data_IF_810309945314
#
_entry.id   IF_810309945314
#
_cell.length_a   1.000
_cell.length_b   1.000
_cell.length_c   1.000
_cell.angle_alpha   90.00
_cell.angle_beta   90.00
_cell.angle_gamma   90.00
#
_symmetry.space_group_name_H-M   'P 1'
#
loop_
_entity.id
_entity.type
_entity.pdbx_description
1 polymer ?
#
# COMPACT_ATOMS: atom_id res chain seq x y z
N UNK A 1 -7.19 1.84 18.44
CA UNK A 1 -8.27 2.28 17.38
C UNK A 1 -6.92 3.56 16.88
N UNK A 2 -6.49 4.50 17.50
CA UNK A 2 -5.46 5.94 16.77
C UNK A 2 -4.72 4.82 16.16
N UNK A 3 -3.61 3.77 16.63
CA UNK A 3 -2.51 3.12 16.08
C UNK A 3 -2.77 2.33 14.66
N UNK A 4 -4.01 1.82 14.89
CA UNK A 4 -4.48 1.01 13.36
C UNK A 4 -5.09 1.88 12.73
N UNK A 5 -5.60 3.11 12.84
CA UNK A 5 -5.72 3.94 11.55
C UNK A 5 -4.56 4.78 10.94
N UNK A 6 -3.50 5.21 11.85
CA UNK A 6 -2.10 5.77 11.86
C UNK A 6 -1.14 4.43 10.58
N UNK A 7 -1.37 3.33 11.12
CA UNK A 7 -0.69 2.58 10.55
C UNK A 7 -1.35 2.30 9.53
N UNK A 8 -2.67 2.11 8.98
CA UNK A 8 -3.60 1.98 7.82
C UNK A 8 -2.72 3.21 6.69
N UNK A 9 -3.09 4.44 6.68
CA UNK A 9 -3.14 5.68 6.53
C UNK A 9 -1.51 5.86 6.13
N UNK A 10 -0.37 5.39 7.20
CA UNK A 10 1.07 4.90 6.58
C UNK A 10 1.59 4.32 5.49
N UNK A 11 0.54 2.86 5.57
CA UNK A 11 0.73 1.69 4.65
C UNK A 11 0.41 2.57 3.36
N UNK A 12 -1.06 2.82 3.75
CA UNK A 12 -1.81 3.65 1.79
C UNK A 12 -0.38 4.84 1.23
N UNK A 13 0.01 5.57 2.19
CA UNK A 13 0.95 6.42 1.81
C UNK A 13 2.30 6.13 1.02
N UNK A 14 2.67 4.85 1.60
CA UNK A 14 3.44 3.79 0.65
C UNK A 14 2.80 3.52 -0.66
N UNK A 15 1.84 3.24 -0.86
CA UNK A 15 1.47 2.76 -1.81
C UNK A 15 0.96 3.65 -2.75
N UNK A 16 0.78 5.15 -2.21
CA UNK A 16 0.82 6.30 -3.20
C UNK A 16 2.11 6.89 -3.53
N UNK A 17 3.05 6.63 -2.90
CA UNK A 17 4.81 6.87 -3.17
C UNK A 17 5.19 6.01 -4.31
N UNK A 18 4.67 4.68 -4.43
CA UNK A 18 5.08 3.86 -5.49
C UNK A 18 4.19 3.93 -6.57
N UNK A 19 2.27 3.85 -6.52
CA UNK A 19 1.92 5.05 -7.90
C UNK A 19 2.97 6.07 -8.84
N UNK A 20 3.30 6.93 -7.55
CA UNK A 20 3.91 8.28 -8.44
C UNK A 20 5.61 7.62 -8.61
N UNK A 21 5.94 6.89 -8.33
CA UNK A 21 7.73 6.07 -9.00
C UNK A 21 7.03 5.72 -10.74
N UNK A 22 6.14 4.72 -10.23
CA UNK A 22 5.67 4.11 -11.70
C UNK A 22 5.07 4.92 -12.61
N UNK A 23 4.43 6.09 -12.17
CA UNK A 23 3.97 7.11 -13.34
C UNK A 23 4.80 7.88 -13.64
N UNK A 24 5.84 7.92 -12.75
CA UNK A 24 7.47 9.02 -13.11
C UNK A 24 8.08 8.48 -14.12
N UNK A 25 8.11 6.99 -14.08
CA UNK A 25 9.19 6.28 -14.93
C UNK A 25 8.51 5.88 -16.24
N UNK A 26 6.66 6.06 -16.20
CA UNK A 26 5.92 4.81 -17.36
C UNK A 26 6.74 3.43 -17.34
N UNK A 27 6.33 3.45 -15.90
CA UNK A 27 6.19 1.76 -15.77
C UNK A 27 5.17 1.14 -15.14
N UNK A 28 4.13 1.84 -16.19
CA UNK A 28 2.49 0.95 -16.33
C UNK A 28 2.30 0.02 -16.98
N UNK A 29 3.17 -1.05 -17.62
CA UNK A 29 2.72 -1.31 -18.69
C UNK A 29 2.16 -2.91 -17.63
N UNK A 30 0.97 -2.79 -18.27
CA UNK A 30 -0.35 -3.72 -17.16
C UNK A 30 0.65 -4.23 -15.67
N UNK A 31 0.36 -3.80 -15.19
CA UNK A 31 -0.12 -4.64 -13.39
C UNK A 31 -0.57 -5.58 -13.67
N UNK A 32 0.00 -7.03 -13.63
CA UNK A 32 -0.24 -8.24 -13.54
C UNK A 32 -1.96 -8.59 -12.73
N UNK A 33 -2.84 -8.71 -13.34
CA UNK A 33 -4.31 -9.13 -12.61
C UNK A 33 -4.40 -9.84 -11.81
N UNK A 34 -4.20 -9.76 -10.20
CA UNK A 34 -3.96 -10.62 -9.35
C UNK A 34 -5.58 -11.51 -9.32
N UNK A 35 -5.01 -12.95 -9.79
CA UNK A 35 -6.12 -13.79 -9.89
C UNK A 35 -6.77 -14.10 -8.59
N UNK A 36 -6.30 -14.17 -7.44
CA UNK A 36 -6.79 -14.53 -6.22
C UNK A 36 -6.00 -13.78 -4.74
N UNK A 37 -6.16 -13.92 -3.74
CA UNK A 37 -6.35 -13.16 -2.81
C UNK A 37 -4.71 -13.13 -2.27
N UNK A 38 -4.10 -15.03 -2.40
CA UNK A 38 -2.65 -14.27 -1.94
C UNK A 38 -1.53 -14.04 -3.29
N UNK A 39 -1.86 -13.52 -4.16
CA UNK A 39 -1.23 -12.92 -5.10
C UNK A 39 -1.44 -11.24 -4.97
N UNK A 40 -2.63 -11.17 -4.44
CA UNK A 40 -2.84 -9.81 -4.38
C UNK A 40 -2.43 -9.32 -3.19
N UNK A 41 -1.84 -10.06 -1.69
CA UNK A 41 -0.99 -9.90 -0.52
C UNK A 41 -0.09 -9.66 -0.83
N UNK A 42 0.93 -10.74 -1.73
CA UNK A 42 1.90 -10.61 -1.85
C UNK A 42 2.31 -9.67 -2.90
N UNK A 43 1.55 -9.10 -3.78
CA UNK A 43 1.90 -8.08 -4.34
C UNK A 43 1.86 -6.23 -3.78
N UNK A 44 1.05 -6.33 -2.75
CA UNK A 44 0.66 -5.44 -1.75
C UNK A 44 2.09 -4.94 -0.83
N UNK A 45 3.02 -6.41 -0.40
CA UNK A 45 4.03 -6.08 0.45
C UNK A 45 5.35 -6.08 -0.51
N UNK A 46 5.06 -6.90 -1.63
CA UNK A 46 6.59 -6.71 -2.27
C UNK A 46 7.01 -5.37 -3.34
N UNK A 47 6.11 -4.89 -3.67
CA UNK A 47 6.07 -3.43 -4.27
C UNK A 47 6.26 -2.12 -3.99
N UNK A 48 6.36 -2.08 -2.61
CA UNK A 48 6.17 -0.96 -1.96
C UNK A 48 7.61 -0.33 -1.36
N UNK A 49 7.43 0.50 -1.51
CA UNK A 49 9.02 1.95 -0.66
C UNK A 49 9.20 1.07 0.72
N UNK A 50 10.62 0.89 1.46
CA UNK A 50 10.72 0.13 2.62
C UNK A 50 10.18 1.28 3.83
N UNK A 51 9.18 1.14 4.43
CA UNK A 51 8.73 1.92 5.41
C UNK A 51 9.71 3.10 6.63
N UNK A 52 11.17 2.34 6.69
CA UNK A 52 12.25 3.22 7.29
C UNK A 52 13.13 3.88 6.37
N UNK A 53 12.90 3.98 4.98
CA UNK A 53 13.10 4.81 3.98
C UNK A 53 12.32 6.33 4.67
N UNK A 54 11.09 5.96 4.78
CA UNK A 54 9.95 6.97 4.53
C UNK A 54 9.37 7.51 5.90
N UNK A 55 9.42 6.90 6.80
CA UNK A 55 9.12 7.13 8.20
C UNK A 55 10.61 7.46 9.42
N UNK A 56 10.48 8.23 10.04
CA UNK A 56 11.71 8.06 11.26
C UNK A 56 10.53 7.49 12.62
N UNK A 57 9.22 7.74 12.22
CA UNK A 57 8.73 7.41 13.81
C UNK A 57 8.77 6.18 14.28
N UNK A 58 9.68 5.42 15.08
CA UNK A 58 9.37 4.27 15.72
C UNK A 58 8.44 3.41 15.58
N UNK A 59 7.62 4.34 16.11
CA UNK A 59 6.19 3.97 17.28
C UNK A 59 5.35 3.16 15.96
N UNK A 60 5.04 4.34 14.91
CA UNK A 60 4.26 4.24 13.19
C UNK A 60 5.04 2.90 13.06
N UNK A 61 6.51 2.96 12.33
CA UNK A 61 7.16 1.83 11.68
C UNK A 61 6.62 0.37 12.80
N UNK A 62 6.77 0.26 13.83
CA UNK A 62 6.31 -0.70 14.56
C UNK A 62 5.06 -0.84 14.51
N UNK A 63 4.15 -0.22 14.45
CA UNK A 63 2.44 -0.37 14.11
C UNK A 63 2.37 -0.80 12.30
N UNK A 64 2.99 -0.04 11.63
CA UNK A 64 3.14 -1.06 10.29
C UNK A 64 3.47 -2.13 10.01
N UNK A 65 4.90 -2.65 10.83
CA UNK A 65 5.41 -4.34 10.66
C UNK A 65 4.30 -5.05 11.28
N UNK A 66 3.64 -4.04 12.59
CA UNK A 66 2.66 -5.70 13.54
C UNK A 66 1.07 -5.40 12.78
N UNK A 67 1.22 -4.49 12.20
CA UNK A 67 -0.50 -4.28 11.48
C UNK A 67 -0.47 -5.59 10.15
N UNK A 68 0.70 -5.09 9.19
CA UNK A 68 0.70 -5.85 8.10
C UNK A 68 1.66 -7.08 7.61
N UNK A 69 1.51 -7.81 8.82
CA UNK A 69 2.79 -9.20 8.27
C UNK A 69 2.21 -9.97 6.77
N UNK A 70 1.14 -9.85 6.81
CA UNK A 70 0.70 -10.46 5.61
C UNK A 70 -0.55 -10.01 4.61
N UNK A 71 -0.47 -8.76 5.18
CA UNK A 71 -1.85 -7.84 4.80
C UNK A 71 -2.35 -7.69 6.04
N UNK A 72 -3.23 -6.48 6.00
CA UNK A 72 -3.94 -6.21 7.08
C UNK A 72 -4.84 -6.85 8.33
N UNK A 73 -4.07 -6.48 9.50
CA UNK A 73 -4.73 -7.91 10.93
C UNK A 73 -4.86 -6.63 11.89
N UNK A 74 -6.05 -6.94 12.04
CA UNK A 74 -6.47 -6.50 13.45
C UNK A 74 -7.45 -7.60 14.34
N UNK A 75 -7.56 -8.39 15.18
CA UNK A 75 -8.01 -9.39 15.69
C UNK A 75 -8.97 -8.78 16.43
N UNK A 76 -9.16 -7.40 16.69
CA UNK A 76 -9.78 -6.98 17.68
C UNK A 76 -11.15 -5.84 17.50
N UNK A 77 -10.53 -5.51 15.90
CA UNK A 77 -11.59 -5.20 15.02
C UNK A 77 -12.21 -6.12 13.88
N UNK A 78 -11.33 -7.13 13.85
CA UNK A 78 -12.12 -8.46 13.30
C UNK A 78 -13.34 -8.94 13.83
N UNK A 79 -13.21 -9.24 15.46
CA UNK A 79 -14.19 -9.61 16.17
C UNK A 79 -15.28 -8.53 16.24
N UNK A 80 -15.11 -7.16 16.24
CA UNK A 80 -16.28 -6.18 16.66
C UNK A 80 -16.82 -6.01 15.17
N UNK A 81 -16.48 -6.31 13.92
CA UNK A 81 -16.99 -6.80 12.86
C UNK A 81 -17.77 -7.83 12.87
N UNK A 82 -17.50 -8.69 12.94
CA UNK A 82 -17.95 -9.88 13.11
C UNK A 82 -19.14 -9.87 14.20
N UNK A 83 -19.21 -9.36 15.27
CA UNK A 83 -20.25 -9.77 16.10
C UNK A 83 -21.33 -8.59 16.04
N UNK A 84 -20.75 -7.21 15.88
CA UNK A 84 -21.54 -6.49 16.06
C UNK A 84 -22.08 -5.76 14.48
N UNK A 85 -21.82 -6.36 13.11
CA UNK A 85 -21.92 -6.31 11.80
C UNK A 85 -22.58 -7.41 11.37
N UNK A 86 -21.78 -8.62 11.04
CA UNK A 86 -22.40 -9.74 10.33
C UNK A 86 -23.20 -10.66 11.02
N UNK A 87 -22.84 -10.56 12.46
CA UNK A 87 -23.94 -11.87 13.46
C UNK A 87 -25.20 -10.86 13.54
N UNK A 88 -25.27 -9.43 12.83
CA UNK A 88 -26.38 -8.60 13.51
C UNK A 88 -27.03 -8.65 11.89
N UNK A 89 -26.56 -9.60 11.03
CA UNK A 89 -27.35 -9.23 9.68
C UNK A 89 -27.50 -8.10 9.20
N UNK A 90 -26.68 -6.41 9.75
CA UNK A 90 -26.34 -5.61 9.45
C UNK A 90 -26.53 -5.23 7.41
N UNK A 91 -26.39 -3.95 6.97
CA UNK A 91 -26.32 -3.79 5.25
C UNK A 91 -24.75 -4.60 4.87
N UNK A 92 -24.86 -5.33 3.84
CA UNK A 92 -23.09 -5.50 3.80
C UNK A 92 -23.04 -5.74 1.96
N UNK A 93 -22.25 -5.34 1.61
CA UNK A 93 -21.83 -5.67 -0.04
C UNK A 93 -20.97 -6.76 -0.29
N UNK A 94 -21.06 -7.60 -1.41
CA UNK A 94 -20.16 -8.72 -1.80
C UNK A 94 -19.16 -7.83 -3.13
N UNK A 95 -17.86 -7.73 -2.75
CA UNK A 95 -17.48 -7.17 -3.70
C UNK A 95 -16.29 -8.04 -4.20
N UNK A 96 -16.12 -8.64 -5.71
CA UNK A 96 -15.27 -9.20 -6.22
C UNK A 96 -13.95 -8.91 -5.92
N UNK A 97 -12.76 -9.67 -6.07
CA UNK A 97 -11.63 -9.13 -5.98
C UNK A 97 -10.90 -8.76 -6.99
N UNK A 98 -11.41 -9.09 -8.73
CA UNK A 98 -11.23 -8.28 -9.79
C UNK A 98 -12.32 -6.91 -10.23
N UNK A 99 -12.98 -6.91 -9.16
CA UNK A 99 -13.72 -5.29 -9.40
C UNK A 99 -12.77 -4.46 -8.54
N UNK A 100 -12.13 -4.59 -8.35
CA UNK A 100 -11.22 -3.42 -7.54
C UNK A 100 -9.94 -3.03 -8.43
N UNK A 101 -10.47 -2.48 -10.02
CA UNK A 101 -9.55 -2.39 -11.15
C UNK A 101 -10.01 -1.24 -11.60
N UNK A 102 -8.78 -0.30 -11.90
CA UNK A 102 -8.92 1.08 -12.01
C UNK A 102 -8.23 1.37 -13.72
N UNK A 103 -9.12 1.52 -14.68
CA UNK A 103 -8.46 1.84 -16.32
C UNK A 103 -8.39 3.27 -16.14
N UNK A 104 -6.95 3.28 -16.51
CA UNK A 104 -6.42 4.45 -16.98
C UNK A 104 -6.06 4.83 -18.21
N UNK A 105 -7.07 5.61 -18.81
CA UNK A 105 -6.37 6.06 -20.20
C UNK A 105 -4.94 6.50 -20.93
N UNK A 106 -4.54 6.22 -21.65
CA UNK A 106 -3.48 6.96 -22.49
C UNK A 106 -3.86 8.71 -22.26
N UNK A 107 -4.81 8.98 -22.43
CA UNK A 107 -4.80 10.23 -22.50
C UNK A 107 -5.07 10.84 -21.25
N UNK A 108 -5.94 10.55 -20.05
CA UNK A 108 -5.35 10.50 -18.87
C UNK A 108 -3.95 10.68 -18.22
N UNK A 109 -3.16 9.55 -18.36
CA UNK A 109 -1.91 9.31 -17.91
C UNK A 109 -0.92 10.63 -18.60
N UNK A 110 -1.20 11.15 -20.43
CA UNK A 110 -0.73 12.28 -20.88
C UNK A 110 -0.78 13.50 -19.95
N UNK A 111 -1.67 13.82 -19.33
CA UNK A 111 -2.26 14.70 -18.93
C UNK A 111 -1.69 14.79 -17.40
N UNK A 112 -1.30 13.93 -16.57
CA UNK A 112 -0.57 14.21 -15.30
C UNK A 112 0.38 15.20 -15.40
N UNK A 113 0.54 16.06 -13.91
CA UNK A 113 1.47 16.67 -13.96
C UNK A 113 2.39 16.40 -12.61
N UNK A 114 3.38 15.90 -12.29
CA UNK A 114 3.92 15.68 -11.25
C UNK A 114 4.65 16.91 -11.05
N UNK A 115 4.74 17.10 -9.13
CA UNK A 115 5.51 18.53 -9.13
C UNK A 115 7.21 17.71 -9.26
N UNK A 116 7.90 18.63 -9.30
CA UNK A 116 9.32 18.03 -9.75
C UNK A 116 9.95 18.07 -8.47
N UNK A 117 9.54 18.69 -7.31
CA UNK A 117 9.77 18.64 -5.90
C UNK A 117 9.61 17.07 -5.39
N UNK A 118 8.47 16.56 -5.87
CA UNK A 118 8.19 15.19 -5.45
C UNK A 118 8.89 14.65 -5.85
N UNK A 119 9.20 14.46 -7.54
CA UNK A 119 9.95 13.89 -8.05
C UNK A 119 11.45 13.26 -7.26
N UNK A 120 12.16 14.62 -6.99
CA UNK A 120 13.04 14.45 -6.45
C UNK A 120 13.16 13.75 -5.06
N UNK A 121 12.18 13.44 -3.98
CA UNK A 121 11.64 13.22 -3.09
C UNK A 121 11.30 11.59 -3.36
N UNK A 122 10.75 11.40 -4.50
CA UNK A 122 10.94 10.05 -4.94
C UNK A 122 12.10 8.95 -4.94
N UNK A 123 13.39 10.09 -5.76
CA UNK A 123 14.59 9.40 -6.25
C UNK A 123 15.29 9.10 -4.94
N UNK A 124 15.44 10.00 -4.02
CA UNK A 124 16.01 9.96 -2.78
C UNK A 124 15.09 8.94 -2.36
N UNK A 125 13.84 8.51 -1.75
CA UNK A 125 13.38 7.50 -1.35
C UNK A 125 13.78 6.33 -1.76
N UNK A 126 13.78 6.26 -3.34
CA UNK A 126 14.11 5.14 -3.94
C UNK A 126 15.71 4.12 -3.77
N UNK A 127 16.22 5.53 -3.51
CA UNK A 127 17.89 5.08 -3.56
C UNK A 127 18.13 4.62 -1.57
N UNK A 128 17.55 5.07 -0.69
CA UNK A 128 17.67 4.40 0.64
C UNK A 128 16.46 3.44 0.33
N UNK A 129 15.45 3.13 0.40
CA UNK A 129 14.68 2.00 -0.12
C UNK A 129 15.78 0.64 0.03
N UNK A 130 16.75 1.04 -1.79
CA UNK A 130 17.11 -0.04 -2.44
C UNK A 130 18.95 -0.22 -1.42
N UNK A 131 19.20 0.77 -0.52
CA UNK A 131 20.39 0.65 0.88
C UNK A 131 20.03 -0.46 1.90
N UNK A 132 18.40 0.19 2.14
CA UNK A 132 18.05 -0.43 3.49
C UNK A 132 17.84 -2.36 2.95
N UNK A 133 16.96 -2.65 2.02
CA UNK A 133 17.12 -4.30 1.33
C UNK A 133 18.73 -4.43 1.17
N UNK A 134 19.58 -3.93 0.32
CA UNK A 134 20.73 -4.78 0.20
C UNK A 134 21.04 -5.07 1.73
N UNK A 135 21.47 -3.98 2.86
CA UNK A 135 21.58 -4.55 4.32
C UNK A 135 20.85 -5.57 5.24
N UNK A 136 20.05 -5.98 4.87
CA UNK A 136 18.99 -6.84 5.05
C UNK A 136 19.74 -8.32 4.61
N UNK A 137 20.37 -8.41 3.10
CA UNK A 137 21.11 -9.54 2.89
C UNK A 137 22.32 -10.37 2.90
N UNK A 138 22.57 -9.24 3.94
CA UNK A 138 24.31 -9.24 3.97
C UNK A 138 23.64 -9.59 5.76
#
# INVERSE_FOLDING_TARGET
MKGTIHAILAHEFLHYLELIRKFSKMEILSDELTSNLFESVFADETRLFEPRAVFNDKTLLLHITKKFPAGFRDYKLEDKVIKYWIEKDLPKSNIALDTNIVKLSAESLAKIKLDPKLLKIIEVLEQKSKKIRKKKLY
#
